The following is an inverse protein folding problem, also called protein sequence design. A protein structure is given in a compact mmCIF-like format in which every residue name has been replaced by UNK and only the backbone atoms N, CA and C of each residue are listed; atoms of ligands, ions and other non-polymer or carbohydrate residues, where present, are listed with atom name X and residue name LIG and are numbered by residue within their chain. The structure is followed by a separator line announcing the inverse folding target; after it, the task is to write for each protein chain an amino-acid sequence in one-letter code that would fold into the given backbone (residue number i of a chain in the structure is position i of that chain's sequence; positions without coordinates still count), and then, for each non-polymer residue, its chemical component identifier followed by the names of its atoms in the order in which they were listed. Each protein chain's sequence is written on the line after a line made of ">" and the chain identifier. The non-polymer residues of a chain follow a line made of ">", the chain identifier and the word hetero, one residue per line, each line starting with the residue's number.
data_IF_468571529203
#
_entry.id   IF_468571529203
#
_cell.length_a   1.000
_cell.length_b   1.000
_cell.length_c   1.000
_cell.angle_alpha   90.00
_cell.angle_beta   90.00
_cell.angle_gamma   90.00
#
_symmetry.space_group_name_H-M   'P 1'
#
loop_
_entity.id
_entity.type
_entity.pdbx_description
1 polymer ?
#
# COMPACT_ATOMS: atom_id res chain seq x y z
N UNK A 1 -6.53 -42.20 -17.34
CA UNK A 1 -5.98 -41.61 -15.76
C UNK A 1 -4.93 -40.23 -16.28
N UNK A 2 -5.66 -39.10 -17.01
CA UNK A 2 -5.01 -37.73 -16.47
C UNK A 2 -4.83 -37.29 -15.40
N UNK A 3 -3.63 -37.26 -14.24
CA UNK A 3 -3.95 -36.88 -12.80
C UNK A 3 -4.10 -35.58 -13.33
N UNK A 4 -5.33 -34.84 -12.80
CA UNK A 4 -5.43 -33.38 -12.09
C UNK A 4 -4.21 -32.95 -11.32
N UNK A 5 -3.16 -32.58 -12.38
CA UNK A 5 -2.01 -31.90 -12.28
C UNK A 5 -2.64 -30.61 -11.61
N UNK A 6 -2.58 -30.20 -10.47
CA UNK A 6 -2.59 -28.65 -10.13
C UNK A 6 -1.12 -27.95 -10.15
N UNK A 7 -1.30 -26.80 -10.68
CA UNK A 7 -0.05 -25.91 -10.35
C UNK A 7 -0.33 -24.62 -10.13
N UNK A 8 0.53 -24.08 -9.19
CA UNK A 8 0.23 -22.86 -8.63
C UNK A 8 0.24 -21.98 -9.62
N UNK A 9 -1.02 -21.18 -9.83
CA UNK A 9 -1.51 -20.15 -10.44
C UNK A 9 -0.31 -19.02 -10.81
N UNK A 10 0.24 -18.32 -12.09
CA UNK A 10 1.39 -17.44 -12.26
C UNK A 10 0.95 -15.89 -12.04
N UNK A 11 -0.43 -16.00 -11.92
CA UNK A 11 -0.96 -14.68 -11.87
C UNK A 11 -1.10 -14.34 -9.91
N UNK A 12 -1.63 -15.31 -9.45
CA UNK A 12 -1.27 -15.12 -8.38
C UNK A 12 0.17 -14.96 -7.52
N UNK A 13 0.64 -15.41 -8.23
CA UNK A 13 2.54 -15.57 -7.84
C UNK A 13 2.42 -14.07 -7.72
N UNK A 14 2.28 -13.45 -9.32
CA UNK A 14 2.60 -12.46 -9.39
C UNK A 14 2.06 -11.05 -8.90
N UNK A 15 0.67 -11.50 -7.98
CA UNK A 15 0.07 -10.21 -7.37
C UNK A 15 0.88 -10.67 -6.07
N UNK A 16 0.82 -11.80 -5.24
CA UNK A 16 1.73 -11.50 -4.05
C UNK A 16 3.29 -10.97 -4.01
N UNK A 17 3.70 -11.04 -5.18
CA UNK A 17 4.76 -10.45 -5.27
C UNK A 17 5.18 -8.73 -5.59
N UNK A 18 3.67 -8.59 -6.24
CA UNK A 18 3.44 -7.42 -6.37
C UNK A 18 2.76 -6.23 -4.92
N UNK A 19 2.16 -7.24 -4.55
CA UNK A 19 1.86 -7.13 -2.94
C UNK A 19 3.42 -6.62 -2.30
N UNK A 20 3.78 -7.39 -2.16
CA UNK A 20 5.28 -7.44 -1.39
C UNK A 20 6.40 -6.12 -1.65
N UNK A 21 6.37 -5.63 -3.05
CA UNK A 21 6.43 -4.67 -3.72
C UNK A 21 6.48 -3.51 -3.31
N UNK A 22 4.98 -3.65 -3.68
CA UNK A 22 4.03 -1.75 -3.00
C UNK A 22 3.90 -1.91 -1.21
N UNK A 23 3.81 -2.98 -0.32
CA UNK A 23 4.23 -2.60 0.94
C UNK A 23 5.62 -1.89 1.38
N UNK A 24 6.41 -2.80 0.61
CA UNK A 24 7.98 -2.34 0.58
C UNK A 24 8.16 -1.32 0.49
N UNK A 25 7.40 -0.56 -1.04
CA UNK A 25 7.99 0.76 -1.21
C UNK A 25 6.92 2.02 -0.38
N UNK A 26 5.68 1.42 -0.02
CA UNK A 26 5.04 2.36 1.48
C UNK A 26 5.89 2.41 2.05
N UNK A 27 6.52 1.19 2.65
CA UNK A 27 7.19 1.60 4.24
C UNK A 27 8.31 2.51 3.78
N UNK A 28 9.12 2.17 2.55
CA UNK A 28 9.96 3.08 2.31
C UNK A 28 10.05 4.81 2.21
N UNK A 29 8.74 4.80 1.76
CA UNK A 29 7.98 6.26 1.77
C UNK A 29 7.78 6.90 3.07
N UNK A 30 7.43 5.97 3.99
CA UNK A 30 6.76 6.27 5.65
C UNK A 30 5.62 6.05 5.81
N UNK A 31 4.99 5.42 4.39
CA UNK A 31 3.21 4.94 4.81
C UNK A 31 3.53 3.44 4.92
N UNK A 32 3.60 3.03 6.13
CA UNK A 32 3.19 1.77 6.66
C UNK A 32 1.87 1.60 7.46
N UNK A 33 0.91 0.54 6.51
CA UNK A 33 0.16 0.41 6.29
C UNK A 33 -0.53 -1.04 7.64
N UNK A 34 0.70 -1.11 8.00
CA UNK A 34 0.50 -2.56 8.89
C UNK A 34 -0.78 -2.97 10.20
N UNK A 35 -1.64 -3.36 9.40
CA UNK A 35 -2.98 -4.33 10.37
C UNK A 35 -1.92 -4.78 11.99
N UNK A 36 -1.11 -5.09 11.82
CA UNK A 36 -0.29 -5.95 12.99
C UNK A 36 0.20 -5.37 14.14
N UNK A 37 0.11 -3.61 13.77
CA UNK A 37 0.50 -2.34 14.89
C UNK A 37 -0.14 -2.17 14.87
N UNK A 38 -1.52 -2.26 15.70
CA UNK A 38 -2.37 -1.37 16.34
C UNK A 38 -1.15 -1.16 17.61
N UNK A 39 -0.15 -0.43 17.27
CA UNK A 39 0.81 0.22 18.30
C UNK A 39 -0.03 1.64 18.39
N UNK A 40 -0.54 2.15 19.43
CA UNK A 40 -1.00 3.62 19.55
C UNK A 40 0.34 4.33 19.25
N UNK A 41 0.86 4.61 18.35
CA UNK A 41 1.81 5.21 17.42
C UNK A 41 1.40 5.27 16.60
N UNK A 42 0.89 6.27 15.91
CA UNK A 42 0.56 7.17 14.76
C UNK A 42 1.27 6.36 13.96
N UNK A 43 0.41 5.96 12.38
CA UNK A 43 1.79 5.94 11.15
C UNK A 43 2.71 7.34 11.09
N UNK A 44 4.08 6.74 10.46
CA UNK A 44 4.74 8.32 10.60
C UNK A 44 4.06 9.13 9.59
N UNK A 45 3.43 9.36 8.53
CA UNK A 45 2.29 10.00 8.32
C UNK A 45 1.82 10.93 9.41
N UNK A 46 0.72 10.20 10.03
CA UNK A 46 0.01 10.43 11.14
C UNK A 46 1.33 11.29 11.95
N UNK A 47 2.16 10.73 12.38
CA UNK A 47 3.35 11.32 13.29
C UNK A 47 3.79 12.41 13.06
N UNK A 48 4.02 12.96 11.87
CA UNK A 48 4.23 14.08 10.88
C UNK A 48 3.41 15.13 10.62
N UNK A 49 1.83 14.43 10.93
CA UNK A 49 0.91 14.93 11.15
C UNK A 49 -0.04 15.41 12.56
N UNK A 50 0.26 14.59 13.50
CA UNK A 50 0.19 14.95 15.04
C UNK A 50 0.79 15.88 15.56
N UNK A 51 2.36 15.69 15.33
CA UNK A 51 2.91 17.03 15.53
C UNK A 51 2.75 18.02 14.94
N UNK A 52 2.54 19.36 15.66
CA UNK A 52 2.03 20.80 14.47
C UNK A 52 3.26 21.10 14.40
N UNK A 53 4.47 20.47 14.93
CA UNK A 53 5.82 20.83 15.16
C UNK A 53 7.01 20.70 14.51
N UNK A 54 6.99 20.91 12.99
CA UNK A 54 8.04 21.16 12.67
C UNK A 54 8.12 22.06 11.15
N UNK A 55 6.38 22.18 11.17
CA UNK A 55 5.85 23.38 10.56
C UNK A 55 5.49 24.78 10.97
N UNK A 56 5.11 24.71 12.30
CA UNK A 56 5.11 25.54 13.29
C UNK A 56 6.22 25.48 14.32
N UNK A 57 7.44 25.07 13.57
CA UNK A 57 8.68 25.05 15.10
C UNK A 57 8.95 26.82 15.09
N UNK A 58 9.07 26.96 16.67
CA UNK A 58 9.37 28.54 16.96
C UNK A 58 10.15 29.11 16.30
N UNK A 59 11.37 28.69 15.49
CA UNK A 59 12.11 29.56 14.63
C UNK A 59 11.94 28.95 13.20
N UNK A 60 10.37 29.11 12.81
CA UNK A 60 10.02 28.85 12.09
C UNK A 60 8.73 30.09 11.05
N UNK A 61 8.86 30.77 10.29
CA UNK A 61 8.00 31.82 9.87
C UNK A 61 6.52 31.42 10.04
N UNK A 62 6.14 32.38 11.63
CA UNK A 62 5.08 32.54 11.97
C UNK A 62 3.70 33.42 11.31
N UNK A 63 2.61 32.97 10.79
CA UNK A 63 1.78 33.86 9.99
C UNK A 63 0.98 33.01 9.18
N UNK A 64 -0.43 33.67 8.83
CA UNK A 64 -1.21 33.50 8.50
C UNK A 64 -1.04 32.20 6.90
N UNK A 65 0.11 32.71 6.17
CA UNK A 65 0.64 32.08 5.14
C UNK A 65 1.08 30.71 5.40
N UNK A 66 2.33 30.76 6.47
CA UNK A 66 2.65 29.23 7.18
C UNK A 66 1.74 28.61 7.30
N UNK A 67 0.92 29.17 8.12
CA UNK A 67 -0.53 27.79 8.40
C UNK A 67 -1.46 27.39 7.25
N UNK A 68 -1.36 28.57 6.16
CA UNK A 68 -2.12 27.62 5.20
C UNK A 68 -1.41 26.87 4.53
N UNK A 69 -0.37 26.88 3.89
CA UNK A 69 1.14 26.19 3.38
C UNK A 69 0.97 24.68 4.17
N UNK A 70 1.13 24.92 4.93
CA UNK A 70 0.69 23.86 6.34
C UNK A 70 -0.38 22.81 6.53
N UNK A 71 -1.46 23.84 6.37
CA UNK A 71 -2.91 22.82 5.77
C UNK A 71 -2.74 22.10 4.49
N UNK A 72 -2.30 23.18 3.83
CA UNK A 72 -2.14 22.38 2.21
C UNK A 72 -1.35 21.35 1.74
N UNK A 73 -0.11 21.48 3.02
CA UNK A 73 0.35 20.19 2.90
C UNK A 73 0.64 19.12 3.22
N UNK A 74 -0.01 19.30 4.53
CA UNK A 74 -1.22 18.06 5.35
C UNK A 74 -2.02 17.39 4.74
N UNK A 75 -3.15 18.42 3.78
CA UNK A 75 -4.49 17.79 2.65
C UNK A 75 -3.62 16.47 1.70
N UNK A 76 -2.73 17.44 1.08
CA UNK A 76 -1.49 16.50 0.22
C UNK A 76 -1.25 15.59 0.35
N UNK A 77 -0.17 15.26 1.76
CA UNK A 77 -0.01 14.03 2.06
C UNK A 77 -1.07 13.27 2.34
N UNK A 78 -2.30 13.61 3.07
CA UNK A 78 -3.57 12.79 3.50
C UNK A 78 -4.20 12.16 2.15
N UNK A 79 -4.29 12.79 1.27
CA UNK A 79 -4.22 12.75 -0.24
C UNK A 79 -3.74 11.46 -0.83
N UNK A 80 -2.56 11.67 -0.49
CA UNK A 80 -1.27 10.54 -1.15
C UNK A 80 -1.39 8.86 -0.49
N UNK A 81 -1.62 9.23 1.13
CA UNK A 81 -1.90 8.32 2.03
C UNK A 81 -3.09 7.32 1.56
N UNK A 82 -4.35 7.93 1.19
CA UNK A 82 -5.36 7.07 0.84
C UNK A 82 -5.83 6.59 -0.10
N UNK A 83 -4.58 7.03 -1.70
CA UNK A 83 -3.79 6.41 -2.88
C UNK A 83 -3.21 5.46 -2.72
N UNK A 84 -1.96 5.60 -1.54
CA UNK A 84 -1.49 4.40 -1.27
C UNK A 84 -2.19 3.25 -0.60
N UNK A 85 -3.30 3.65 0.35
CA UNK A 85 -4.15 2.54 1.07
C UNK A 85 -5.25 1.70 0.03
N UNK A 86 -5.52 2.25 -1.02
CA UNK A 86 -6.38 2.10 -1.75
C UNK A 86 -5.94 0.77 -2.76
N UNK A 87 -4.54 1.51 -3.19
CA UNK A 87 -3.66 0.15 -3.99
C UNK A 87 -3.32 -1.00 -3.69
N UNK A 88 -2.72 -0.82 -1.70
CA UNK A 88 -2.96 -1.92 -1.60
C UNK A 88 -3.99 -2.62 -1.17
N UNK A 89 -5.23 -2.32 -1.32
CA UNK A 89 -6.72 -3.05 -0.86
C UNK A 89 -7.16 -3.64 -2.29
N UNK A 90 -6.77 -2.58 -3.33
CA UNK A 90 -7.21 -3.06 -5.13
C UNK A 90 -5.91 -4.55 -5.02
N UNK A 91 -5.47 -4.67 -4.73
CA UNK A 91 -3.81 -5.80 -4.72
C UNK A 91 -4.65 -7.07 -4.22
N UNK A 92 -5.05 -7.06 -2.53
CA UNK A 92 -5.66 -7.40 -1.52
C UNK A 92 -6.72 -8.21 -2.63
N UNK A 93 -7.64 -7.02 -2.86
CA UNK A 93 -9.18 -7.90 -3.48
C UNK A 93 -8.43 -8.90 -4.50
N UNK A 94 -7.47 -8.42 -5.88
CA UNK A 94 -7.32 -9.27 -7.17
C UNK A 94 -6.58 -10.57 -6.57
N UNK A 95 -5.80 -10.77 -5.24
CA UNK A 95 -5.65 -11.94 -4.76
C UNK A 95 -6.75 -12.54 -4.49
N UNK A 96 -7.42 -12.04 -3.16
CA UNK A 96 -8.56 -13.16 -3.05
C UNK A 96 -9.28 -13.88 -3.93
N UNK A 97 -9.51 -13.05 -5.64
CA UNK A 97 -10.34 -13.29 -5.91
C UNK A 97 -9.54 -14.07 -7.37
N UNK A 98 -8.28 -14.50 -6.91
CA UNK A 98 -7.31 -15.13 -8.31
C UNK A 98 -7.41 -16.77 -6.81
N UNK A 99 -7.17 -17.89 -8.24
CA UNK A 99 -7.28 -19.14 -7.34
C UNK A 99 -5.50 -19.10 -6.95
N UNK A 100 -5.32 -19.96 -5.84
CA UNK A 100 -3.81 -20.23 -5.48
C UNK A 100 -3.06 -21.35 -6.56
N UNK A 101 -4.14 -21.87 -6.97
CA UNK A 101 -4.06 -23.27 -7.62
C UNK A 101 -4.80 -23.40 -8.57
N UNK A 102 -4.44 -23.74 -10.11
CA UNK A 102 -5.38 -24.07 -11.03
C UNK A 102 -4.91 -25.24 -12.00
N UNK A 103 -5.75 -26.32 -12.73
CA UNK A 103 -5.07 -27.30 -13.70
C UNK A 103 -4.00 -26.99 -14.84
N UNK A 104 -2.73 -27.92 -14.57
CA UNK A 104 -1.60 -27.39 -15.19
C UNK A 104 -2.22 -27.19 -17.27
N UNK A 105 -3.43 -27.70 -17.25
CA UNK A 105 -3.67 -27.70 -18.78
C UNK A 105 -4.74 -26.59 -18.85
N UNK A 106 -4.90 -25.67 -18.10
CA UNK A 106 -5.64 -24.67 -17.68
C UNK A 106 -5.40 -23.28 -18.72
N UNK A 107 -6.04 -22.33 -19.44
CA UNK A 107 -5.48 -21.19 -19.46
C UNK A 107 -4.82 -20.22 -18.66
N UNK A 108 -4.94 -20.51 -17.19
CA UNK A 108 -4.68 -19.56 -16.45
C UNK A 108 -3.39 -20.11 -15.90
N UNK A 109 -3.00 -21.13 -16.04
CA UNK A 109 -1.98 -21.78 -15.98
C UNK A 109 -0.68 -21.11 -17.08
N UNK A 110 -1.07 -21.14 -17.86
CA UNK A 110 -0.52 -20.74 -19.28
C UNK A 110 -0.12 -19.00 -19.14
N UNK A 111 -0.92 -18.44 -18.26
CA UNK A 111 -0.83 -17.07 -18.07
C UNK A 111 0.77 -16.72 -18.13
N UNK A 112 1.02 -15.18 -18.84
CA UNK A 112 0.44 -14.37 -19.52
C UNK A 112 0.39 -14.51 -20.85
N UNK A 113 0.78 -15.59 -21.67
CA UNK A 113 1.02 -15.93 -22.88
C UNK A 113 -0.10 -16.71 -23.20
N UNK A 114 -1.06 -17.63 -22.60
CA UNK A 114 -2.16 -18.37 -23.48
C UNK A 114 -3.08 -18.30 -23.74
#
# INVERSE_FOLDING_TARGET
>A
MSSDASVTNPRYLALTSLQSLVTSKNQELGFSFSSAYMTNEPPLAAAFLAEPSSIDAEDTWTGNLASQQAYDTRTEVDTLTGVFADLEAQIETAIANTPEDVPADSEEAQWPHG
#
